data_IF_562428906103
#
_entry.id   IF_562428906103
#
_cell.length_a   1.000
_cell.length_b   1.000
_cell.length_c   1.000
_cell.angle_alpha   90.00
_cell.angle_beta   90.00
_cell.angle_gamma   90.00
#
_symmetry.space_group_name_H-M   'P 1'
#
loop_
_entity.id
_entity.type
_entity.pdbx_description
1 polymer ?
#
# COMPACT_ATOMS: atom_id res chain seq x y z
N UNK A 1 -50.02 -10.59 -9.22
CA UNK A 1 -49.13 -11.86 -7.63
C UNK A 1 -47.96 -12.01 -8.22
N UNK A 2 -46.94 -11.27 -7.77
CA UNK A 2 -45.51 -11.92 -7.74
C UNK A 2 -45.05 -11.81 -6.58
N UNK A 3 -45.16 -13.51 -6.25
CA UNK A 3 -44.04 -13.43 -4.75
C UNK A 3 -42.60 -13.28 -4.57
N UNK A 4 -42.93 -12.21 -3.28
CA UNK A 4 -41.75 -11.59 -2.56
C UNK A 4 -40.69 -13.06 -2.34
N UNK A 5 -39.22 -13.30 -2.96
CA UNK A 5 -38.73 -14.41 -2.21
C UNK A 5 -37.74 -13.58 -1.37
N UNK A 6 -37.90 -13.93 -0.28
CA UNK A 6 -37.31 -13.68 1.13
C UNK A 6 -35.75 -13.78 0.95
N UNK A 7 -34.85 -13.16 0.99
CA UNK A 7 -33.14 -13.62 1.09
C UNK A 7 -32.86 -13.57 2.40
N UNK A 8 -32.62 -14.78 3.05
CA UNK A 8 -31.98 -15.66 4.27
C UNK A 8 -31.27 -14.20 4.78
N UNK A 9 -31.62 -14.01 6.21
CA UNK A 9 -31.44 -13.33 7.35
C UNK A 9 -29.62 -14.04 7.96
N UNK A 10 -28.93 -13.51 7.63
CA UNK A 10 -27.30 -13.59 8.14
C UNK A 10 -27.83 -13.36 9.66
N UNK A 11 -27.83 -14.35 10.47
CA UNK A 11 -27.47 -13.83 12.19
C UNK A 11 -26.22 -14.48 12.56
N UNK A 12 -25.34 -13.23 12.06
CA UNK A 12 -23.80 -13.10 12.63
C UNK A 12 -24.03 -13.01 13.96
N UNK A 13 -23.57 -13.81 15.24
CA UNK A 13 -23.42 -13.36 16.33
C UNK A 13 -22.34 -12.18 16.70
N UNK A 14 -22.50 -10.88 16.75
CA UNK A 14 -21.62 -10.08 17.10
C UNK A 14 -20.84 -10.71 18.55
N UNK A 15 -19.43 -11.11 18.24
CA UNK A 15 -18.90 -10.53 19.62
C UNK A 15 -19.05 -9.18 20.06
N UNK A 16 -19.45 -9.16 21.41
CA UNK A 16 -18.90 -7.74 21.61
C UNK A 16 -17.49 -7.36 22.43
N UNK A 17 -16.98 -6.30 21.91
CA UNK A 17 -16.51 -5.59 23.13
C UNK A 17 -14.70 -6.08 23.15
N UNK A 18 -14.17 -5.68 22.10
CA UNK A 18 -12.52 -5.43 22.37
C UNK A 18 -12.46 -3.59 22.67
N UNK A 19 -13.05 -3.29 24.02
CA UNK A 19 -12.57 -1.74 24.52
C UNK A 19 -11.02 -1.89 24.51
N UNK A 20 -10.18 -0.72 23.75
CA UNK A 20 -8.86 -0.63 23.59
C UNK A 20 -8.86 -0.10 24.92
N UNK A 21 -8.20 -0.38 26.03
CA UNK A 21 -7.82 0.22 27.06
C UNK A 21 -6.57 1.32 26.99
N UNK A 22 -7.48 2.64 26.67
CA UNK A 22 -7.06 4.14 26.55
C UNK A 22 -6.08 4.09 27.78
N UNK A 23 -4.99 3.17 27.93
CA UNK A 23 -4.22 3.17 29.10
C UNK A 23 -2.69 3.94 28.22
N UNK A 24 -2.02 5.06 29.15
CA UNK A 24 -0.83 5.66 29.07
C UNK A 24 0.10 5.61 28.11
N UNK A 25 -0.18 6.37 26.93
CA UNK A 25 0.73 7.35 26.23
C UNK A 25 1.22 8.42 27.45
N UNK A 26 2.00 7.37 28.48
CA UNK A 26 3.05 7.90 29.52
C UNK A 26 4.43 8.35 28.29
N UNK A 27 4.49 9.52 28.02
CA UNK A 27 5.72 9.70 27.53
C UNK A 27 7.25 9.12 28.10
N UNK A 28 7.38 8.59 27.49
CA UNK A 28 9.11 7.46 27.79
C UNK A 28 9.96 9.01 28.61
N UNK A 29 10.79 8.95 29.76
CA UNK A 29 11.67 9.96 29.97
C UNK A 29 12.52 9.02 29.93
N UNK A 30 13.14 8.72 28.88
CA UNK A 30 14.33 7.52 29.08
C UNK A 30 15.31 7.58 27.34
N UNK A 31 15.17 8.91 27.06
CA UNK A 31 16.15 8.62 25.83
C UNK A 31 17.50 9.53 26.07
N UNK A 32 17.72 10.18 27.26
CA UNK A 32 18.89 11.11 27.84
C UNK A 32 19.87 10.87 28.49
N UNK A 33 19.76 9.60 29.82
CA UNK A 33 20.84 8.93 30.11
C UNK A 33 21.54 7.62 30.22
N UNK A 34 21.53 6.79 29.33
CA UNK A 34 22.10 5.91 28.41
C UNK A 34 22.68 6.35 27.16
N UNK A 35 22.56 7.23 26.65
CA UNK A 35 23.39 7.42 25.56
C UNK A 35 25.04 7.56 25.39
N UNK A 36 25.50 7.71 26.34
CA UNK A 36 26.84 8.57 27.04
C UNK A 36 27.17 7.11 27.31
N UNK A 37 26.71 6.19 28.34
CA UNK A 37 27.20 4.52 28.71
C UNK A 37 27.81 3.73 28.02
N UNK A 38 26.90 3.86 26.65
CA UNK A 38 26.77 2.89 25.95
C UNK A 38 27.95 2.83 25.18
N UNK A 39 28.54 3.62 24.13
CA UNK A 39 28.94 4.20 23.29
C UNK A 39 30.99 3.86 23.68
N UNK A 40 30.76 3.71 24.99
CA UNK A 40 31.92 3.20 25.49
C UNK A 40 32.13 1.34 25.47
N UNK A 41 31.50 0.91 25.23
CA UNK A 41 31.24 -0.45 25.39
C UNK A 41 31.89 -1.33 24.06
N UNK A 42 32.37 -2.43 24.21
CA UNK A 42 32.91 -3.27 22.98
C UNK A 42 31.60 -3.96 22.40
N UNK A 43 31.50 -3.46 21.07
CA UNK A 43 30.53 -3.76 19.99
C UNK A 43 29.19 -5.29 20.84
N UNK A 44 29.98 -5.87 21.19
CA UNK A 44 29.80 -7.43 21.81
C UNK A 44 28.80 -6.98 22.80
N UNK A 45 29.07 -6.16 23.67
CA UNK A 45 28.49 -6.58 25.11
C UNK A 45 27.16 -5.05 24.33
N UNK A 46 27.35 -4.15 23.18
CA UNK A 46 26.04 -3.55 22.63
C UNK A 46 25.58 -4.27 22.23
N UNK A 47 25.28 -4.74 21.59
CA UNK A 47 24.38 -6.35 20.79
C UNK A 47 24.16 -7.23 21.96
N UNK A 48 24.01 -7.67 23.18
CA UNK A 48 23.58 -8.22 24.11
C UNK A 48 23.18 -7.52 25.03
N UNK A 49 23.18 -6.31 25.59
CA UNK A 49 22.28 -5.46 25.96
C UNK A 49 21.14 -4.32 25.54
N UNK A 50 21.16 -4.34 24.15
CA UNK A 50 20.37 -3.81 23.60
C UNK A 50 19.14 -4.37 23.51
N UNK A 51 18.03 -3.98 23.88
CA UNK A 51 16.65 -4.98 23.73
C UNK A 51 16.10 -5.72 22.60
N UNK A 52 16.29 -7.34 22.24
CA UNK A 52 15.92 -7.19 21.06
C UNK A 52 14.86 -7.16 20.57
N UNK A 53 14.81 -5.50 19.96
CA UNK A 53 13.54 -5.29 19.13
C UNK A 53 13.07 -5.96 18.06
N UNK A 54 12.53 -7.03 18.36
CA UNK A 54 12.14 -8.06 16.91
C UNK A 54 11.41 -7.01 16.25
N UNK A 55 11.55 -6.22 15.41
CA UNK A 55 10.77 -4.92 14.34
C UNK A 55 10.14 -6.34 13.28
N UNK A 56 9.08 -6.21 13.87
CA UNK A 56 8.02 -6.84 13.04
C UNK A 56 7.95 -6.25 11.70
N UNK A 57 8.35 -7.02 11.00
CA UNK A 57 7.95 -6.93 9.42
C UNK A 57 6.47 -6.80 8.73
N UNK A 58 6.37 -5.34 8.82
CA UNK A 58 4.72 -4.86 8.20
C UNK A 58 4.59 -4.27 7.24
N UNK A 59 3.55 -5.17 6.35
CA UNK A 59 3.54 -4.09 4.80
C UNK A 59 2.28 -3.63 4.86
N UNK A 60 2.68 -2.12 4.29
CA UNK A 60 1.63 -1.36 3.96
C UNK A 60 1.46 -1.24 2.34
N UNK A 61 -0.17 -1.11 1.81
CA UNK A 61 -0.25 -1.23 0.95
C UNK A 61 -0.71 0.65 0.30
N UNK A 62 -0.44 1.42 -0.73
CA UNK A 62 -0.68 2.29 -0.72
C UNK A 62 -1.29 2.14 -2.17
N UNK A 63 -2.73 2.85 -2.10
CA UNK A 63 -3.37 2.74 -3.66
C UNK A 63 -4.04 4.12 -3.92
N UNK A 64 -3.75 4.66 -5.16
CA UNK A 64 -3.95 5.34 -5.69
C UNK A 64 -4.59 5.26 -6.84
N UNK A 65 -6.09 6.39 -6.60
CA UNK A 65 -7.00 6.06 -7.55
C UNK A 65 -7.81 7.14 -8.28
N UNK A 66 -8.64 7.73 -9.04
CA UNK A 66 -9.00 9.31 -9.33
C UNK A 66 -10.13 9.71 -8.93
N UNK A 67 -11.20 8.57 -7.67
CA UNK A 67 -12.07 8.77 -6.50
C UNK A 67 -11.84 7.64 -5.45
N UNK A 68 -11.48 8.03 -4.44
CA UNK A 68 -11.87 7.51 -3.36
C UNK A 68 -12.64 7.60 -2.03
N UNK A 69 -13.63 6.79 -1.23
CA UNK A 69 -14.08 6.95 -0.47
C UNK A 69 -13.82 6.07 0.50
N UNK A 70 -13.79 6.78 1.95
CA UNK A 70 -13.22 6.26 3.37
C UNK A 70 -14.15 5.42 4.27
N UNK A 71 -15.13 4.99 3.46
CA UNK A 71 -16.56 3.87 4.13
C UNK A 71 -17.72 3.93 2.84
N UNK A 72 -18.39 2.79 2.88
CA UNK A 72 -19.44 2.96 1.75
C UNK A 72 -20.84 3.94 2.65
N UNK A 73 -21.15 5.07 1.48
CA UNK A 73 -21.97 6.16 1.80
C UNK A 73 -21.21 7.11 2.43
N UNK A 74 -20.02 7.69 2.56
CA UNK A 74 -18.99 8.79 3.05
C UNK A 74 -18.63 9.43 1.97
N UNK A 75 -18.11 10.36 2.15
CA UNK A 75 -17.30 11.04 1.36
C UNK A 75 -16.83 11.25 0.21
N UNK A 76 -17.07 11.14 -1.18
CA UNK A 76 -16.17 10.66 -2.07
C UNK A 76 -15.24 11.83 -2.19
N UNK A 77 -13.85 11.67 -2.43
CA UNK A 77 -12.47 12.80 -2.34
C UNK A 77 -11.97 11.72 -3.94
N UNK A 78 -11.97 13.33 -4.67
CA UNK A 78 -11.80 13.09 -6.03
C UNK A 78 -12.86 13.05 -7.44
N UNK A 79 -12.94 12.60 -8.52
CA UNK A 79 -13.40 13.06 -9.58
C UNK A 79 -12.88 11.44 -10.43
N UNK A 80 -14.11 10.99 -10.47
CA UNK A 80 -14.32 10.00 -11.60
C UNK A 80 -14.14 9.98 -12.98
N UNK A 81 -12.94 9.26 -13.06
CA UNK A 81 -12.56 9.30 -14.60
C UNK A 81 -13.34 8.36 -15.57
N UNK A 82 -13.01 9.27 -16.77
CA UNK A 82 -14.45 8.78 -17.63
C UNK A 82 -13.58 7.25 -18.17
N UNK A 83 -12.15 7.36 -17.75
CA UNK A 83 -11.57 6.60 -18.32
C UNK A 83 -10.70 5.54 -17.69
N UNK A 84 -10.34 3.99 -17.46
CA UNK A 84 -9.12 3.78 -17.82
C UNK A 84 -7.77 4.16 -17.87
N UNK A 85 -6.53 3.40 -17.78
CA UNK A 85 -5.33 2.91 -18.44
C UNK A 85 -5.58 2.17 -19.45
N UNK A 86 -4.85 2.78 -20.41
CA UNK A 86 -4.92 2.02 -21.73
C UNK A 86 -3.73 0.90 -21.90
N UNK A 87 -3.69 -0.09 -22.66
CA UNK A 87 -2.37 -0.72 -22.84
C UNK A 87 -1.20 0.07 -23.01
N UNK A 88 -1.61 0.97 -23.95
CA UNK A 88 -0.27 1.88 -24.28
C UNK A 88 0.30 2.33 -22.79
N UNK A 89 -0.65 3.24 -22.12
CA UNK A 89 -0.26 3.61 -21.05
C UNK A 89 0.48 3.21 -20.25
N UNK A 90 0.03 1.21 -19.83
CA UNK A 90 0.88 0.78 -19.29
C UNK A 90 2.68 0.40 -20.02
N UNK A 91 2.28 -0.14 -21.07
CA UNK A 91 3.23 0.25 -21.98
C UNK A 91 4.63 1.08 -21.85
N UNK A 92 4.18 2.15 -21.79
CA UNK A 92 5.02 3.76 -21.75
C UNK A 92 5.46 3.82 -20.19
N UNK A 93 4.78 3.27 -19.28
CA UNK A 93 4.71 3.17 -18.02
C UNK A 93 6.38 1.74 -18.00
N UNK A 94 5.92 1.14 -18.07
CA UNK A 94 7.09 0.02 -17.77
C UNK A 94 8.02 0.64 -18.84
N UNK A 95 8.02 1.27 -20.09
CA UNK A 95 9.52 1.73 -20.30
C UNK A 95 10.63 2.89 -19.47
N UNK A 96 9.08 3.66 -19.30
CA UNK A 96 9.92 4.91 -18.26
C UNK A 96 10.43 4.24 -16.76
N UNK A 97 9.43 3.08 -16.33
CA UNK A 97 10.73 2.13 -14.90
C UNK A 97 11.65 1.28 -15.26
N UNK A 98 11.71 1.09 -16.38
CA UNK A 98 12.81 -0.13 -17.13
C UNK A 98 14.14 0.83 -17.21
N UNK A 99 13.84 1.99 -18.31
CA UNK A 99 14.46 3.06 -17.86
C UNK A 99 15.71 3.33 -16.76
N UNK A 100 14.78 3.32 -15.50
CA UNK A 100 15.17 3.30 -14.31
C UNK A 100 15.58 2.48 -13.57
N UNK A 101 16.03 1.04 -14.12
CA UNK A 101 16.46 0.12 -13.68
C UNK A 101 15.64 -0.77 -12.85
N UNK A 102 14.23 -0.63 -12.89
CA UNK A 102 13.56 -1.32 -12.42
C UNK A 102 12.67 -2.76 -12.78
N UNK A 103 12.77 -3.74 -12.62
CA UNK A 103 12.25 -5.06 -12.89
C UNK A 103 11.31 -4.86 -13.58
N UNK A 104 10.44 -5.16 -14.32
CA UNK A 104 8.70 -4.85 -14.89
C UNK A 104 8.09 -5.77 -15.81
N UNK A 105 6.97 -6.90 -14.93
CA UNK A 105 6.37 -7.65 -15.38
C UNK A 105 5.18 -6.88 -16.32
N UNK A 106 4.46 -6.96 -17.47
CA UNK A 106 3.14 -6.89 -18.37
C UNK A 106 2.54 -8.23 -18.06
N UNK A 107 1.25 -8.47 -17.20
CA UNK A 107 0.63 -9.85 -17.51
C UNK A 107 -0.20 -9.96 -18.46
N UNK A 108 -0.60 -10.26 -18.95
CA UNK A 108 -1.83 -10.32 -19.59
C UNK A 108 -2.84 -11.29 -19.10
N UNK A 109 -3.91 -10.95 -18.68
CA UNK A 109 -5.04 -11.51 -18.23
C UNK A 109 -5.79 -12.19 -18.83
N UNK A 110 -6.05 -11.72 -20.04
CA UNK A 110 -6.57 -12.71 -20.67
C UNK A 110 -6.25 -13.72 -21.39
N UNK A 111 -4.74 -14.26 -21.70
CA UNK A 111 -3.73 -15.35 -21.33
C UNK A 111 -4.54 -16.30 -20.22
N UNK A 112 -4.66 -15.87 -19.15
CA UNK A 112 -4.72 -16.04 -17.88
C UNK A 112 -6.25 -17.11 -17.70
N UNK A 113 -6.92 -17.19 -18.28
CA UNK A 113 -8.51 -17.27 -19.06
C UNK A 113 -8.04 -18.93 -19.86
N UNK A 114 -7.04 -19.82 -20.40
CA UNK A 114 -6.91 -20.73 -20.92
C UNK A 114 -7.68 -21.90 -20.54
N UNK A 115 -8.15 -22.03 -19.10
CA UNK A 115 -8.99 -23.46 -18.25
C UNK A 115 -10.70 -22.78 -18.69
N UNK A 116 -10.88 -21.71 -19.32
CA UNK A 116 -12.42 -21.51 -19.80
C UNK A 116 -12.30 -20.85 -21.06
N UNK A 117 -11.86 -21.31 -22.14
CA UNK A 117 -11.98 -21.03 -23.44
C UNK A 117 -13.04 -19.98 -23.98
N UNK A 118 -14.14 -20.48 -23.26
CA UNK A 118 -15.19 -19.47 -24.20
C UNK A 118 -14.99 -17.98 -23.88
N UNK A 119 -15.00 -17.87 -22.06
CA UNK A 119 -14.74 -16.33 -21.50
C UNK A 119 -13.58 -15.92 -22.11
N UNK A 120 -12.29 -16.55 -22.38
CA UNK A 120 -11.34 -16.20 -22.91
C UNK A 120 -11.34 -15.75 -24.13
N UNK A 121 -12.35 -15.86 -24.94
CA UNK A 121 -12.61 -15.92 -26.51
C UNK A 121 -13.37 -14.05 -26.42
N UNK A 122 -14.31 -14.12 -25.74
CA UNK A 122 -15.66 -13.06 -25.21
C UNK A 122 -14.94 -12.02 -24.74
N UNK A 123 -13.47 -12.30 -23.71
CA UNK A 123 -12.55 -11.21 -22.86
C UNK A 123 -12.16 -10.49 -23.71
N UNK A 124 -12.33 -8.68 -23.64
CA UNK A 124 -11.44 -7.98 -23.90
C UNK A 124 -9.64 -7.92 -23.55
N UNK A 125 -9.09 -7.38 -24.35
CA UNK A 125 -7.62 -7.35 -23.90
C UNK A 125 -7.51 -6.38 -22.43
N UNK A 126 -6.88 -6.98 -22.04
CA UNK A 126 -6.10 -6.87 -20.36
C UNK A 126 -5.39 -6.59 -19.97
N UNK A 127 -4.55 -6.24 -19.44
CA UNK A 127 -2.53 -6.48 -19.09
C UNK A 127 -3.23 -5.47 -17.26
N UNK A 128 -1.75 -6.40 -16.38
CA UNK A 128 -1.28 -5.62 -15.51
C UNK A 128 -0.24 -5.16 -15.42
N UNK A 129 0.29 -3.98 -14.83
CA UNK A 129 1.89 -3.84 -14.78
C UNK A 129 2.26 -3.86 -13.46
N UNK A 130 3.08 -4.83 -12.80
CA UNK A 130 3.97 -5.29 -11.79
C UNK A 130 5.86 -4.34 -12.09
N UNK A 131 5.65 -3.40 -11.59
CA UNK A 131 7.34 -2.37 -11.37
C UNK A 131 7.75 -2.85 -9.49
N UNK A 132 8.48 -4.08 -9.82
CA UNK A 132 9.33 -3.84 -8.65
C UNK A 132 10.53 -2.94 -8.65
N UNK A 133 10.70 -2.84 -7.01
CA UNK A 133 11.30 -1.36 -6.42
C UNK A 133 10.70 -0.13 -7.07
N UNK A 134 9.55 0.08 -7.55
CA UNK A 134 9.34 1.75 -8.20
C UNK A 134 9.50 2.76 -6.68
N UNK A 135 8.87 2.19 -5.63
CA UNK A 135 8.83 3.52 -4.71
C UNK A 135 10.21 3.66 -4.70
N UNK A 136 10.95 3.17 -4.14
CA UNK A 136 12.71 3.37 -4.03
C UNK A 136 13.18 4.26 -5.24
N UNK A 137 12.67 3.91 -6.48
CA UNK A 137 13.46 4.77 -7.72
C UNK A 137 12.39 6.41 -7.81
N UNK A 138 11.13 5.99 -7.53
CA UNK A 138 10.64 7.53 -7.42
C UNK A 138 11.18 8.40 -6.48
N UNK A 139 11.33 7.66 -4.88
CA UNK A 139 11.69 8.95 -3.85
C UNK A 139 13.21 9.02 -3.66
N UNK A 140 14.18 8.03 -4.71
CA UNK A 140 15.31 8.43 -4.26
C UNK A 140 15.69 9.78 -6.07
N UNK A 141 14.50 9.51 -6.76
CA UNK A 141 14.86 10.45 -8.25
C UNK A 141 14.83 11.92 -6.95
N UNK A 142 15.89 12.41 -7.67
CA UNK A 142 16.34 14.15 -7.23
C UNK A 142 15.44 15.07 -7.60
N UNK A 143 14.65 14.63 -8.30
CA UNK A 143 13.39 15.88 -8.83
C UNK A 143 12.07 15.81 -7.94
N UNK A 144 11.80 14.52 -6.84
CA UNK A 144 11.04 14.68 -6.65
C UNK A 144 11.33 15.00 -4.70
N UNK A 145 12.79 14.94 -4.79
CA UNK A 145 13.17 15.41 -3.39
C UNK A 145 13.08 17.00 -3.37
N UNK A 146 13.21 18.08 -4.52
CA UNK A 146 13.06 19.19 -4.77
C UNK A 146 11.57 19.30 -4.23
N UNK A 147 10.37 18.88 -5.08
CA UNK A 147 9.77 19.21 -4.67
C UNK A 147 8.59 19.18 -3.42
N UNK A 148 9.14 18.39 -2.11
CA UNK A 148 8.87 17.73 -1.37
C UNK A 148 9.07 19.03 -0.58
N UNK A 149 10.31 20.05 -0.66
CA UNK A 149 10.74 20.99 0.13
C UNK A 149 10.04 21.89 -0.02
N UNK A 150 9.33 22.20 -1.77
CA UNK A 150 8.45 23.30 -1.21
C UNK A 150 6.97 23.43 -0.90
N UNK A 151 6.54 22.16 -0.92
CA UNK A 151 4.85 21.88 0.00
C UNK A 151 5.53 22.11 1.20
N UNK A 152 6.35 21.73 1.94
CA UNK A 152 7.02 22.34 3.42
C UNK A 152 7.03 23.25 3.98
N UNK A 153 7.29 24.33 3.08
CA UNK A 153 7.44 25.99 3.25
C UNK A 153 5.98 26.64 3.08
N UNK A 154 5.38 25.63 2.38
CA UNK A 154 4.01 26.62 1.67
C UNK A 154 2.94 26.38 3.00
N UNK A 155 2.87 25.28 4.25
CA UNK A 155 1.90 25.54 4.89
C UNK A 155 2.76 26.10 6.51
#
# INVERSE_FOLDING_TARGET
SASKASLPKYAGKRKSEDTHPEADRKKLPMQTKYAGAVSSLSDTLQKRLMPKWVYKRETITLTFGDQAENHAGMQKIGEMADCGFTIGDLEAAKARFEGKGCTCELVNLKALLNDVPSIQRDASEAKILIVRNAINVMVNDEKLKQQSVDVADAL
#
